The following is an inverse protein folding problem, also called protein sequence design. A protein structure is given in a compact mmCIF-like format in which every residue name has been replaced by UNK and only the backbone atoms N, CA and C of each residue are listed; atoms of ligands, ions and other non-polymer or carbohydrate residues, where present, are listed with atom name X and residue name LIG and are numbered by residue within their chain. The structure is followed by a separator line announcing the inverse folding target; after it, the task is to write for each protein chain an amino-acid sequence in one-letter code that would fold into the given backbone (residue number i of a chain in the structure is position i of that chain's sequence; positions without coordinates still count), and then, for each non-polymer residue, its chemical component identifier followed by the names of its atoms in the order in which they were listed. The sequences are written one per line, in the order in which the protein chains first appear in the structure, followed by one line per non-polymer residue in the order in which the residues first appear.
data_IF_035988745547
#
_entry.id   IF_035988745547
#
_cell.length_a   1.000
_cell.length_b   1.000
_cell.length_c   1.000
_cell.angle_alpha   90.00
_cell.angle_beta   90.00
_cell.angle_gamma   90.00
#
_symmetry.space_group_name_H-M   'P 1'
#
loop_
_entity.id
_entity.type
_entity.pdbx_description
1 polymer ?
#
# COMPACT_ATOMS: atom_id res chain seq x y z
N UNK A 1 -6.40 -12.77 -11.64
CA UNK A 1 -5.37 -13.03 -11.35
C UNK A 1 -4.66 -12.63 -10.36
N UNK A 2 -3.68 -12.76 -9.33
CA UNK A 2 -3.05 -12.12 -8.77
C UNK A 2 -1.27 -12.02 -9.41
N UNK A 3 -1.46 -10.90 -10.00
CA UNK A 3 0.13 -10.82 -10.70
C UNK A 3 1.04 -10.87 -9.32
N UNK A 4 2.22 -12.07 -9.81
CA UNK A 4 3.28 -11.84 -8.74
C UNK A 4 4.68 -11.32 -9.55
N UNK A 5 5.41 -10.66 -8.66
CA UNK A 5 6.72 -10.13 -9.13
C UNK A 5 8.03 -11.46 -9.44
N UNK A 6 9.21 -11.03 -9.59
CA UNK A 6 10.03 -11.88 -10.12
C UNK A 6 10.67 -12.97 -8.88
N UNK A 7 10.29 -12.10 -7.94
CA UNK A 7 10.38 -12.65 -6.59
C UNK A 7 9.20 -13.29 -5.37
N UNK A 8 8.39 -13.69 -6.69
CA UNK A 8 7.16 -14.64 -5.79
C UNK A 8 5.89 -13.67 -5.07
N UNK A 9 6.35 -11.87 -4.48
CA UNK A 9 5.42 -11.06 -3.97
C UNK A 9 4.47 -11.00 -5.07
N UNK A 10 3.74 -10.57 -4.60
CA UNK A 10 2.27 -9.85 -4.87
C UNK A 10 2.43 -8.28 -5.47
N UNK A 11 2.62 -8.44 -6.99
CA UNK A 11 2.60 -6.97 -7.66
C UNK A 11 2.12 -5.91 -7.50
N UNK A 12 2.31 -4.77 -6.30
CA UNK A 12 1.74 -3.76 -6.71
C UNK A 12 1.57 -2.86 -7.61
N UNK A 13 0.67 -2.60 -8.20
CA UNK A 13 0.12 -1.86 -9.54
C UNK A 13 -1.11 -0.72 -8.99
N UNK A 14 -1.02 0.29 -9.22
CA UNK A 14 -1.70 1.45 -9.64
C UNK A 14 -3.34 1.35 -10.51
N UNK A 15 -3.99 1.20 -9.77
CA UNK A 15 -5.53 1.07 -10.41
C UNK A 15 -5.73 -0.11 -10.25
N UNK A 16 -5.09 -1.06 -9.77
CA UNK A 16 -5.33 -2.80 -9.65
C UNK A 16 -5.43 -2.97 -8.45
N UNK A 17 -4.30 -2.60 -7.38
CA UNK A 17 -4.39 -3.47 -6.22
C UNK A 17 -5.64 -2.69 -5.23
N UNK A 18 -6.07 -3.53 -4.83
CA UNK A 18 -6.66 -3.81 -3.30
C UNK A 18 -6.04 -3.22 -1.80
N UNK A 19 -6.95 -2.59 -1.22
CA UNK A 19 -6.10 -2.57 0.00
C UNK A 19 -5.60 -3.64 1.11
N UNK A 20 -6.98 -4.49 1.03
CA UNK A 20 -6.70 -6.14 1.60
C UNK A 20 -5.45 -6.74 0.83
N UNK A 21 -5.00 -6.56 -0.57
CA UNK A 21 -4.36 -7.48 -1.16
C UNK A 21 -2.71 -6.24 -0.40
N UNK A 22 -2.59 -5.71 0.37
CA UNK A 22 -1.93 -4.77 0.75
C UNK A 22 -0.65 -5.82 1.90
N UNK A 23 -1.53 -6.41 2.94
CA UNK A 23 -1.22 -7.17 3.92
C UNK A 23 0.02 -8.21 4.12
N UNK A 24 0.35 -9.10 2.76
CA UNK A 24 1.12 -9.94 2.66
C UNK A 24 2.16 -8.91 1.72
N UNK A 25 2.12 -7.75 1.63
CA UNK A 25 3.40 -7.38 0.97
C UNK A 25 4.13 -6.48 2.12
N UNK A 26 3.50 -5.82 2.80
CA UNK A 26 3.89 -5.06 4.22
C UNK A 26 4.04 -5.77 5.43
N UNK A 27 4.34 -7.20 5.40
CA UNK A 27 3.99 -7.83 6.54
C UNK A 27 5.38 -7.68 7.37
N UNK A 28 6.25 -7.11 7.16
CA UNK A 28 7.47 -6.89 8.06
C UNK A 28 7.57 -4.98 8.66
N UNK A 29 6.49 -4.36 7.74
CA UNK A 29 6.05 -3.02 8.63
C UNK A 29 4.78 -2.81 9.24
N UNK A 30 5.46 -1.87 10.03
CA UNK A 30 4.70 -1.24 11.14
C UNK A 30 3.13 -0.41 9.83
N UNK A 31 1.89 -0.80 9.78
CA UNK A 31 1.23 -0.14 9.11
C UNK A 31 0.36 1.01 9.90
N UNK A 32 -0.58 2.15 9.85
CA UNK A 32 -1.11 3.16 10.05
C UNK A 32 -1.91 3.40 8.99
N UNK A 33 -2.99 3.54 9.13
CA UNK A 33 -4.32 4.33 8.53
C UNK A 33 -3.95 5.87 8.43
N UNK A 34 -3.77 6.30 7.59
CA UNK A 34 -3.84 8.30 7.01
C UNK A 34 -4.97 8.56 6.85
N UNK A 35 -5.44 9.81 7.18
CA UNK A 35 -6.59 10.06 5.95
C UNK A 35 -6.32 11.76 6.03
N UNK A 36 -6.18 12.34 4.72
CA UNK A 36 -5.95 13.73 4.53
C UNK A 36 -6.91 14.54 4.77
N UNK A 37 -6.51 15.61 4.46
CA UNK A 37 -7.55 16.89 4.48
C UNK A 37 -9.03 16.68 3.74
N UNK A 38 -8.28 16.20 2.66
CA UNK A 38 -8.94 15.54 1.62
C UNK A 38 -9.86 14.49 1.69
N UNK A 39 -9.98 14.35 3.04
CA UNK A 39 -10.50 12.62 2.87
C UNK A 39 -10.00 11.64 2.47
N UNK A 40 -9.03 11.85 1.40
CA UNK A 40 -8.36 10.51 0.91
C UNK A 40 -7.96 9.27 2.03
N UNK A 41 -7.89 8.78 1.74
CA UNK A 41 -7.84 7.41 2.75
C UNK A 41 -6.61 6.42 1.93
N UNK A 42 -5.44 6.49 3.13
CA UNK A 42 -4.09 6.33 2.76
C UNK A 42 -3.72 5.08 4.08
N UNK A 43 -2.90 4.25 3.87
CA UNK A 43 -1.66 3.33 4.53
C UNK A 43 -0.33 3.38 4.64
N UNK A 44 -0.34 4.38 5.59
CA UNK A 44 1.88 4.59 5.75
C UNK A 44 2.65 3.03 6.45
N UNK A 45 2.88 2.53 5.67
CA UNK A 45 3.71 1.19 6.47
C UNK A 45 5.11 1.81 6.49
N UNK A 46 5.67 1.60 7.47
CA UNK A 46 7.26 1.69 7.77
C UNK A 46 7.75 0.58 8.73
N UNK A 47 8.93 0.54 8.63
CA UNK A 47 10.27 -0.59 9.44
C UNK A 47 10.96 0.12 10.18
N UNK A 48 11.12 -0.73 11.06
CA UNK A 48 11.99 -0.04 12.22
C UNK A 48 13.47 1.09 12.11
N UNK A 49 13.45 0.86 10.63
CA UNK A 49 14.67 1.64 10.34
C UNK A 49 14.24 3.04 9.31
N UNK A 50 13.19 3.47 9.75
CA UNK A 50 12.48 4.54 8.98
C UNK A 50 12.03 4.89 7.59
N UNK A 51 12.73 3.56 6.84
CA UNK A 51 11.89 3.01 5.46
C UNK A 51 10.59 2.88 5.29
N UNK A 52 10.17 3.74 4.95
CA UNK A 52 8.39 3.30 4.31
C UNK A 52 7.72 3.54 3.20
N UNK A 53 6.78 3.31 3.16
CA UNK A 53 5.76 3.26 1.52
C UNK A 53 4.36 3.90 1.72
N UNK A 54 4.22 5.04 1.57
CA UNK A 54 2.41 5.64 1.07
C UNK A 54 1.90 4.82 0.41
N UNK A 55 0.86 4.19 0.82
CA UNK A 55 -0.31 3.99 -0.31
C UNK A 55 -1.75 4.66 0.56
N UNK A 56 -2.11 5.23 -1.01
CA UNK A 56 -3.45 5.91 -1.41
C UNK A 56 -4.02 5.22 -2.72
N UNK A 57 -5.31 4.96 -1.49
CA UNK A 57 -6.52 4.94 -2.16
C UNK A 57 -7.51 5.62 -3.10
N UNK A 58 -8.42 5.15 -3.94
CA UNK A 58 -9.79 5.71 -3.91
C UNK A 58 -10.87 5.42 -3.01
N UNK A 59 -11.99 5.78 -2.83
CA UNK A 59 -13.60 5.98 -2.74
C UNK A 59 -13.51 4.06 -2.45
N UNK A 60 -13.24 3.36 -3.59
CA UNK A 60 -13.36 1.80 -4.20
C UNK A 60 -11.99 0.79 -3.16
N UNK A 61 -11.57 1.88 -2.21
CA UNK A 61 -10.51 0.52 -1.98
C UNK A 61 -9.25 0.45 -3.05
N UNK A 62 -9.13 0.41 -4.30
CA UNK A 62 -8.30 0.62 -5.02
C UNK A 62 -6.97 1.25 -4.76
N UNK A 63 -6.00 1.21 -5.39
CA UNK A 63 -4.47 1.46 -5.18
C UNK A 63 -4.55 2.78 -6.62
N UNK A 64 -4.77 4.37 -5.97
CA UNK A 64 -4.62 5.07 -6.65
C UNK A 64 -3.38 5.55 -6.86
N UNK A 65 -2.31 5.71 -6.09
CA UNK A 65 -0.30 5.65 -6.19
C UNK A 65 -0.13 5.11 -4.76
N UNK A 66 0.99 4.70 -5.28
CA UNK A 66 1.97 4.47 -3.85
C UNK A 66 3.68 5.24 -4.02
N UNK A 67 3.86 5.67 -2.82
CA UNK A 67 5.38 6.59 -2.63
C UNK A 67 6.05 6.03 -1.95
N UNK A 68 7.22 6.13 -2.36
CA UNK A 68 8.23 5.61 -0.67
C UNK A 68 8.78 6.85 0.38
N UNK A 69 8.85 6.29 1.33
CA UNK A 69 8.71 7.79 2.15
C UNK A 69 10.33 7.22 3.06
#
# INVERSE_FOLDING_TARGET
MKEKDASGYLKIQDGKTLKCQLRPYVSNMACQGITDETNVDGVICQNGEGKGMLFIFNDNGVLKGHKSV
#
